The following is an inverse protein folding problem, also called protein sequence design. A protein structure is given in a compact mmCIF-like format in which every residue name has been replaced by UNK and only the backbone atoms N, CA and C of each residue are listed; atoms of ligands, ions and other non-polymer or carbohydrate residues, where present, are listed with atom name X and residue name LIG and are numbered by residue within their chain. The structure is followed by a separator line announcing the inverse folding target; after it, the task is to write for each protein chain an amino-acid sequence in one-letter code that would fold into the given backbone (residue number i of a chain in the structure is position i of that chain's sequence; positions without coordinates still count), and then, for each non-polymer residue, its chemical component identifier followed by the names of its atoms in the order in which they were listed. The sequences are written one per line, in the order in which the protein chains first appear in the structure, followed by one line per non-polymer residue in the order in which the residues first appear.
data_IF_238292468423
#
_entry.id   IF_238292468423
#
_cell.length_a   1.000
_cell.length_b   1.000
_cell.length_c   1.000
_cell.angle_alpha   90.00
_cell.angle_beta   90.00
_cell.angle_gamma   90.00
#
_symmetry.space_group_name_H-M   'P 1'
#
loop_
_entity.id
_entity.type
_entity.pdbx_description
1 polymer ?
#
# COMPACT_ATOMS: atom_id res chain seq x y z
N UNK A 1 -5.50 -32.92 -10.61
CA UNK A 1 -5.34 -31.28 -9.96
C UNK A 1 -6.11 -30.49 -11.34
N UNK A 2 -6.85 -29.16 -10.89
CA UNK A 2 -7.12 -28.27 -11.58
C UNK A 2 -6.05 -27.54 -12.54
N UNK A 3 -6.04 -27.48 -13.85
CA UNK A 3 -5.11 -26.58 -15.04
C UNK A 3 -4.69 -25.49 -14.00
N UNK A 4 -3.46 -25.50 -14.06
CA UNK A 4 -2.67 -23.99 -13.28
C UNK A 4 -3.19 -22.80 -14.28
N UNK A 5 -4.02 -22.01 -13.92
CA UNK A 5 -3.86 -20.66 -14.90
C UNK A 5 -2.46 -20.48 -15.40
N UNK A 6 -2.37 -20.05 -16.30
CA UNK A 6 -1.03 -19.00 -16.99
C UNK A 6 -1.13 -17.64 -16.41
N UNK A 7 -0.22 -17.10 -15.45
CA UNK A 7 -0.29 -15.97 -15.38
C UNK A 7 -0.10 -15.45 -17.16
N UNK A 8 -0.91 -13.95 -16.97
CA UNK A 8 -0.58 -12.90 -18.04
C UNK A 8 0.10 -11.40 -17.54
N UNK A 9 0.09 -11.31 -16.56
CA UNK A 9 0.48 -10.02 -15.79
C UNK A 9 -0.12 -9.65 -14.63
N UNK A 10 1.03 -9.42 -13.76
CA UNK A 10 0.54 -8.53 -12.49
C UNK A 10 0.50 -7.03 -12.39
N UNK A 11 -0.66 -6.69 -11.72
CA UNK A 11 -0.55 -5.16 -11.67
C UNK A 11 -0.54 -4.63 -10.46
N UNK A 12 -0.32 -3.70 -10.12
CA UNK A 12 -0.07 -2.97 -8.36
C UNK A 12 -0.54 -1.36 -8.81
N UNK A 13 -1.47 -1.73 -7.47
CA UNK A 13 -2.12 -0.22 -7.58
C UNK A 13 -2.57 0.15 -6.18
N UNK A 14 -2.53 1.42 -5.73
CA UNK A 14 -2.93 1.61 -4.66
C UNK A 14 -3.96 2.74 -4.65
N UNK A 15 -5.07 1.84 -3.68
CA UNK A 15 -6.38 2.76 -3.97
C UNK A 15 -7.19 2.85 -2.73
N UNK A 16 -8.00 3.72 -1.98
CA UNK A 16 -8.54 3.80 -1.26
C UNK A 16 -9.66 2.83 -1.14
N UNK A 17 -9.30 2.32 0.11
CA UNK A 17 -9.97 1.01 0.62
C UNK A 17 -11.46 1.20 0.32
N UNK A 18 -12.34 0.57 -0.27
CA UNK A 18 -14.02 0.95 0.06
C UNK A 18 -14.65 2.32 -0.92
N UNK A 19 -13.39 2.64 -1.62
CA UNK A 19 -13.77 3.33 -2.99
C UNK A 19 -12.92 2.93 -4.72
N UNK A 20 -13.06 2.02 -4.81
CA UNK A 20 -12.62 1.61 -5.81
C UNK A 20 -13.27 1.87 -6.67
N UNK A 21 -13.61 2.48 -8.01
CA UNK A 21 -14.75 2.46 -8.81
C UNK A 21 -13.46 2.83 -10.51
N UNK A 22 -14.15 2.45 -11.89
CA UNK A 22 -13.55 2.36 -12.93
C UNK A 22 -13.09 3.45 -13.34
N UNK A 23 -12.93 4.34 -12.77
CA UNK A 23 -12.13 6.18 -13.27
C UNK A 23 -10.74 5.45 -12.74
N UNK A 24 -9.60 6.58 -13.72
CA UNK A 24 -8.14 6.20 -13.59
C UNK A 24 -7.60 6.61 -11.77
N UNK A 25 -6.89 5.85 -11.32
CA UNK A 25 -6.09 4.74 -12.52
C UNK A 25 -6.89 3.14 -12.50
N UNK A 26 -7.62 2.98 -11.87
CA UNK A 26 -7.93 1.61 -12.09
C UNK A 26 -8.72 0.90 -13.37
N UNK A 27 -9.20 1.77 -14.11
CA UNK A 27 -10.19 1.64 -15.03
C UNK A 27 -9.04 1.20 -16.43
N UNK A 28 -8.00 2.14 -16.68
CA UNK A 28 -7.21 2.12 -17.85
C UNK A 28 -5.94 0.72 -17.44
N UNK A 29 -6.01 0.53 -16.20
CA UNK A 29 -4.29 -0.10 -15.80
C UNK A 29 -5.40 -1.68 -15.98
N UNK A 30 -7.17 -2.19 -15.69
CA UNK A 30 -7.72 -3.17 -15.73
C UNK A 30 -7.86 -3.54 -17.18
N UNK A 31 -8.05 -2.69 -17.71
CA UNK A 31 -8.78 -2.24 -19.36
C UNK A 31 -7.73 -3.18 -20.12
N UNK A 32 -6.34 -2.49 -20.09
CA UNK A 32 -5.53 -3.03 -21.11
C UNK A 32 -5.62 -4.71 -21.00
N UNK A 33 -5.85 -5.24 -19.64
CA UNK A 33 -5.34 -6.75 -19.61
C UNK A 33 -6.96 -7.54 -20.06
N UNK A 34 -8.02 -6.62 -20.22
CA UNK A 34 -9.47 -7.69 -20.63
C UNK A 34 -9.87 -7.28 -19.35
N UNK A 35 -9.85 -7.54 -18.25
CA UNK A 35 -10.79 -7.78 -16.99
C UNK A 35 -11.84 -7.21 -16.46
N UNK A 36 -12.65 -7.97 -15.78
CA UNK A 36 -14.20 -6.95 -15.66
C UNK A 36 -13.55 -6.05 -13.90
N UNK A 37 -13.52 -4.49 -14.50
CA UNK A 37 -12.93 -3.86 -13.71
C UNK A 37 -14.61 -3.52 -12.86
N UNK A 38 -15.84 -3.62 -13.09
CA UNK A 38 -16.42 -3.79 -12.17
C UNK A 38 -16.97 -4.64 -11.26
N UNK A 39 -16.48 -5.77 -11.75
CA UNK A 39 -16.50 -6.97 -10.59
C UNK A 39 -15.31 -6.98 -9.41
N UNK A 40 -13.94 -6.44 -10.31
CA UNK A 40 -13.15 -6.16 -9.22
C UNK A 40 -13.27 -4.94 -8.46
N UNK A 41 -13.49 -3.83 -8.74
CA UNK A 41 -14.06 -2.88 -8.14
C UNK A 41 -15.33 -3.06 -7.02
N UNK A 42 -16.35 -3.92 -7.23
CA UNK A 42 -17.00 -4.99 -6.30
C UNK A 42 -16.33 -5.21 -5.10
N UNK A 43 -15.41 -7.00 -5.65
CA UNK A 43 -15.25 -7.30 -4.97
C UNK A 43 -13.57 -6.51 -3.77
N UNK A 44 -13.24 -6.13 -4.57
CA UNK A 44 -12.29 -4.78 -4.11
C UNK A 44 -12.86 -4.16 -2.29
N UNK A 45 -13.71 -3.18 -2.77
CA UNK A 45 -14.77 -2.37 -1.81
C UNK A 45 -15.02 -3.40 -0.91
N UNK A 46 -15.84 -4.63 -1.02
CA UNK A 46 -16.22 -5.89 0.24
C UNK A 46 -14.51 -6.00 0.83
N UNK A 47 -13.38 -6.17 0.16
CA UNK A 47 -12.48 -6.86 0.76
C UNK A 47 -11.69 -5.88 1.77
N UNK A 48 -12.19 -4.60 1.28
CA UNK A 48 -11.27 -3.33 2.07
C UNK A 48 -12.43 -2.56 3.34
N UNK A 49 -13.60 -3.14 3.20
CA UNK A 49 -14.53 -2.23 4.03
C UNK A 49 -14.06 -1.74 5.59
N UNK A 50 -13.65 -2.73 5.71
CA UNK A 50 -13.46 -2.47 7.31
C UNK A 50 -12.08 -1.66 7.43
N UNK A 51 -11.31 -1.14 6.19
CA UNK A 51 -10.11 -0.43 6.54
C UNK A 51 -10.41 1.12 5.95
N UNK A 52 -11.94 1.40 5.11
CA UNK A 52 -12.18 2.64 4.47
C UNK A 52 -11.63 3.97 4.87
N UNK A 53 -11.34 4.49 4.51
CA UNK A 53 -10.56 5.47 4.40
C UNK A 53 -8.79 5.57 4.74
N UNK A 54 -8.13 4.38 4.32
CA UNK A 54 -7.11 4.58 4.24
C UNK A 54 -7.01 3.78 2.60
N UNK A 55 -5.57 3.68 2.42
CA UNK A 55 -4.71 3.67 1.15
C UNK A 55 -4.34 2.37 1.09
N UNK A 56 -4.83 1.45 -0.03
CA UNK A 56 -4.56 0.10 0.68
C UNK A 56 -4.07 -0.57 -0.78
N UNK A 57 -2.34 -0.74 -0.82
CA UNK A 57 -1.94 -1.51 -1.81
C UNK A 57 -2.51 -2.50 -2.28
N UNK A 58 -3.49 -2.57 -3.59
CA UNK A 58 -3.58 -4.03 -4.12
C UNK A 58 -2.89 -4.73 -5.17
N UNK A 59 -2.33 -6.31 -5.28
CA UNK A 59 -1.43 -6.93 -6.26
C UNK A 59 -2.55 -7.85 -6.94
N UNK A 60 -2.83 -7.58 -8.24
CA UNK A 60 -3.87 -8.13 -9.09
C UNK A 60 -2.81 -8.87 -10.08
N UNK A 61 -3.30 -10.44 -9.74
CA UNK A 61 -3.12 -11.58 -11.08
C UNK A 61 -3.99 -11.87 -12.01
N UNK A 62 -3.79 -11.42 -12.73
CA UNK A 62 -4.62 -11.42 -14.39
C UNK A 62 -4.07 -12.65 -14.98
N UNK A 63 -4.74 -13.37 -15.22
CA UNK A 63 -4.58 -15.04 -16.12
C UNK A 63 -5.20 -14.75 -17.60
N UNK A 64 -4.54 -15.94 -18.05
CA UNK A 64 -4.46 -15.53 -20.08
C UNK A 64 -6.14 -15.57 -20.39
N UNK A 65 -7.00 -16.34 -19.17
CA UNK A 65 -8.14 -16.81 -19.49
C UNK A 65 -9.67 -15.39 -19.24
N UNK A 66 -8.84 -14.22 -18.81
CA UNK A 66 -9.29 -12.97 -18.45
C UNK A 66 -9.66 -12.79 -16.99
N UNK A 67 -9.83 -14.12 -16.46
CA UNK A 67 -9.83 -14.53 -14.56
C UNK A 67 -8.95 -13.19 -13.83
N UNK A 68 -9.41 -13.21 -12.31
CA UNK A 68 -7.79 -12.23 -11.92
C UNK A 68 -8.41 -13.03 -10.17
N UNK A 69 -6.94 -12.49 -9.90
CA UNK A 69 -6.97 -12.72 -8.39
C UNK A 69 -6.31 -11.67 -7.90
N UNK A 70 -6.75 -11.08 -6.53
CA UNK A 70 -5.93 -10.08 -5.92
C UNK A 70 -6.00 -10.12 -4.28
N UNK A 71 -4.28 -10.00 -4.20
CA UNK A 71 -4.33 -9.84 -2.60
C UNK A 71 -3.83 -8.16 -2.01
N UNK A 72 -4.81 -7.57 -0.91
CA UNK A 72 -4.53 -6.68 -0.58
C UNK A 72 -3.47 -6.77 0.38
N UNK A 73 -2.27 -5.71 0.85
CA UNK A 73 -1.35 -5.36 1.98
C UNK A 73 -2.02 -4.32 2.46
N UNK A 74 -1.03 -4.67 3.64
CA UNK A 74 -1.14 -3.41 4.68
C UNK A 74 -0.68 -1.83 3.87
N UNK A 75 -1.64 -1.19 4.56
CA UNK A 75 -1.36 0.60 4.21
C UNK A 75 0.49 0.84 4.06
N UNK A 76 0.40 1.79 2.65
CA UNK A 76 1.81 1.71 2.64
C UNK A 76 2.99 2.42 3.58
N UNK A 77 3.66 2.54 4.01
CA UNK A 77 4.55 2.95 5.06
C UNK A 77 4.49 4.38 5.14
N UNK A 78 4.43 5.10 3.76
CA UNK A 78 5.07 6.23 3.75
C UNK A 78 3.56 6.63 4.09
N UNK A 79 2.36 6.64 3.83
CA UNK A 79 1.09 7.33 4.22
C UNK A 79 1.20 6.47 5.91
N UNK A 80 1.29 5.76 6.43
CA UNK A 80 1.16 5.51 7.71
C UNK A 80 2.20 6.40 8.56
N UNK A 81 3.40 7.07 7.89
CA UNK A 81 4.38 8.22 8.80
C UNK A 81 3.91 9.61 8.15
N UNK A 82 3.09 9.64 7.50
CA UNK A 82 2.55 11.20 7.15
C UNK A 82 1.39 11.62 7.97
N UNK A 83 0.01 10.13 7.84
CA UNK A 83 -0.55 10.37 8.98
C UNK A 83 -0.23 10.54 10.58
N UNK A 84 0.67 9.58 11.02
CA UNK A 84 1.56 9.77 12.65
C UNK A 84 2.32 11.06 12.86
N UNK A 85 2.97 11.70 11.59
CA UNK A 85 3.29 12.73 11.43
C UNK A 85 2.36 14.14 11.49
N UNK A 86 1.46 13.64 11.09
CA UNK A 86 0.04 15.15 10.98
C UNK A 86 0.82 15.64 9.51
N UNK A 87 1.16 14.96 8.58
CA UNK A 87 1.46 15.84 7.63
C UNK A 87 0.44 14.84 5.97
N UNK A 88 0.62 15.81 5.23
CA UNK A 88 -0.16 15.46 3.99
C UNK A 88 0.96 15.59 2.93
N UNK A 89 1.90 15.54 2.93
CA UNK A 89 3.04 15.46 2.18
C UNK A 89 4.33 15.63 2.36
N UNK A 90 5.21 14.33 1.72
CA UNK A 90 6.77 14.65 2.01
C UNK A 90 7.70 15.74 1.30
N UNK A 91 8.59 16.11 1.90
CA UNK A 91 9.58 16.52 1.70
C UNK A 91 9.72 16.55 -0.05
N UNK A 92 10.00 17.48 -0.64
CA UNK A 92 10.55 17.54 -1.95
C UNK A 92 12.02 17.29 -2.15
N UNK A 93 12.83 17.57 -1.21
CA UNK A 93 14.12 17.97 -0.98
C UNK A 93 14.73 17.04 0.72
N UNK A 94 14.36 15.60 0.74
CA UNK A 94 14.26 15.52 2.33
C UNK A 94 15.67 15.43 2.96
N UNK A 95 16.90 15.81 2.40
CA UNK A 95 18.31 16.02 2.82
C UNK A 95 18.57 17.25 3.30
N UNK A 96 17.59 17.90 3.05
CA UNK A 96 17.63 19.30 3.29
C UNK A 96 16.39 20.31 4.33
N UNK A 97 15.60 19.70 3.69
CA UNK A 97 14.37 20.00 4.02
C UNK A 97 13.66 19.15 4.69
N UNK A 98 13.43 19.42 6.33
CA UNK A 98 12.43 18.52 7.39
C UNK A 98 11.39 18.73 7.30
N UNK A 99 10.56 17.97 7.56
CA UNK A 99 9.05 18.79 7.10
C UNK A 99 8.21 18.29 8.51
N UNK A 100 8.83 17.29 9.46
CA UNK A 100 7.95 16.89 10.68
C UNK A 100 9.32 15.72 11.23
N UNK A 101 8.59 15.31 12.26
CA UNK A 101 9.26 14.16 13.39
C UNK A 101 8.09 13.03 13.88
N UNK A 102 8.85 12.21 13.90
CA UNK A 102 8.02 10.95 14.37
C UNK A 102 8.48 10.79 16.19
N UNK A 103 7.83 10.18 16.82
CA UNK A 103 8.14 9.28 18.33
C UNK A 103 9.09 8.34 17.94
N UNK A 104 9.78 7.43 18.59
CA UNK A 104 9.85 6.08 19.01
C UNK A 104 8.66 5.50 18.62
N UNK A 105 7.46 5.58 19.33
CA UNK A 105 6.53 5.04 20.01
C UNK A 105 5.80 4.97 18.35
N UNK A 106 5.68 6.52 18.17
CA UNK A 106 5.01 6.05 16.86
C UNK A 106 5.30 5.19 16.10
N UNK A 107 7.28 5.33 15.53
CA UNK A 107 7.64 4.66 14.01
C UNK A 107 6.88 2.97 14.80
N UNK A 108 7.39 2.02 15.86
CA UNK A 108 7.03 1.12 16.51
C UNK A 108 5.78 0.95 16.11
N UNK A 109 4.65 1.72 16.27
CA UNK A 109 3.02 1.37 15.70
C UNK A 109 3.16 0.90 14.72
N UNK A 110 3.50 1.95 13.84
CA UNK A 110 3.54 1.58 12.47
C UNK A 110 4.53 0.10 11.85
N UNK A 111 5.81 -0.07 12.60
CA UNK A 111 6.83 -1.45 12.43
C UNK A 111 5.53 -2.56 12.59
N UNK A 112 4.61 -2.01 13.52
CA UNK A 112 3.59 -3.25 13.82
C UNK A 112 2.62 -3.46 13.24
N UNK A 113 2.08 -2.71 12.78
CA UNK A 113 1.15 -2.85 11.45
C UNK A 113 1.66 -3.27 9.86
N UNK A 114 2.98 -2.70 10.12
CA UNK A 114 3.89 -2.92 8.69
C UNK A 114 4.04 -4.63 8.45
N UNK A 115 4.37 -4.88 9.98
CA UNK A 115 5.53 -6.27 10.28
C UNK A 115 4.65 -7.60 9.18
N UNK A 116 3.45 -7.57 8.57
CA UNK A 116 2.95 -8.78 8.13
C UNK A 116 3.44 -8.15 6.61
N UNK A 117 4.21 -7.37 5.91
CA UNK A 117 4.34 -7.26 4.37
C UNK A 117 5.64 -7.26 4.98
N UNK A 118 6.46 -7.09 5.88
CA UNK A 118 8.08 -6.69 5.84
C UNK A 118 9.09 -8.05 6.55
N UNK A 119 10.02 -7.77 5.39
CA UNK A 119 10.87 -9.58 5.91
C UNK A 119 11.72 -9.28 6.90
N UNK A 120 11.37 -8.28 7.86
CA UNK A 120 11.80 -8.16 9.36
C UNK A 120 11.92 -9.33 10.04
N UNK A 121 12.87 -9.72 10.58
CA UNK A 121 12.81 -10.80 12.08
C UNK A 121 12.22 -10.43 12.96
N UNK A 122 12.17 -9.20 13.41
CA UNK A 122 11.93 -8.52 15.34
C UNK A 122 11.44 -6.94 14.74
N UNK A 123 10.77 -6.87 15.86
CA UNK A 123 9.73 -5.49 15.58
C UNK A 123 11.18 -4.38 15.60
N UNK A 124 12.45 -4.67 15.96
CA UNK A 124 13.27 -3.88 15.80
C UNK A 124 14.13 -2.94 14.41
N UNK A 125 14.09 -4.44 13.59
CA UNK A 125 14.51 -4.80 12.65
C UNK A 125 13.43 -4.07 11.86
N UNK A 126 11.97 -3.93 11.96
CA UNK A 126 11.11 -3.17 11.28
C UNK A 126 10.86 -1.99 11.54
N UNK A 127 11.06 -1.45 12.95
CA UNK A 127 11.16 0.29 13.11
C UNK A 127 12.32 0.73 12.58
N UNK A 128 13.44 0.08 12.28
CA UNK A 128 14.42 0.44 11.19
C UNK A 128 14.46 0.81 9.95
N UNK A 129 13.58 -0.39 9.42
CA UNK A 129 12.66 -0.21 7.93
C UNK A 129 12.56 1.06 7.53
N UNK A 130 11.06 1.13 8.60
CA UNK A 130 10.34 2.70 8.95
C UNK A 130 11.19 3.78 9.13
N UNK A 131 11.90 3.63 9.95
CA UNK A 131 13.05 4.76 10.36
C UNK A 131 13.33 5.31 8.64
N UNK A 132 14.11 4.48 8.25
CA UNK A 132 14.90 4.51 6.90
C UNK A 132 14.15 5.17 5.83
N UNK A 133 12.41 4.86 5.80
CA UNK A 133 11.55 5.24 4.85
C UNK A 133 10.94 6.87 5.33
N UNK A 134 10.83 7.01 6.81
CA UNK A 134 10.72 8.28 7.29
C UNK A 134 11.73 9.37 6.86
N UNK A 135 13.34 8.77 7.11
CA UNK A 135 14.09 9.64 6.38
C UNK A 135 14.28 9.79 4.87
N UNK A 136 13.77 8.71 4.08
CA UNK A 136 13.60 9.03 2.25
C UNK A 136 12.41 10.56 2.37
N UNK A 137 11.89 10.58 3.07
CA UNK A 137 10.27 11.71 2.86
C UNK A 137 10.76 12.77 3.61
N UNK A 138 12.03 13.40 4.51
CA UNK A 138 11.66 14.48 5.23
C UNK A 138 11.98 14.33 6.67
N UNK A 139 11.16 13.15 7.22
CA UNK A 139 10.88 12.97 8.53
C UNK A 139 11.45 12.60 9.69
N UNK A 140 11.77 13.02 10.40
CA UNK A 140 13.31 12.66 11.53
C UNK A 140 12.41 11.95 12.28
N UNK A 141 13.30 11.27 13.32
CA UNK A 141 12.79 10.34 14.37
C UNK A 141 13.78 11.31 15.63
N UNK A 142 12.21 11.29 16.50
CA UNK A 142 12.88 11.79 17.58
C UNK A 142 13.56 10.59 18.79
N UNK A 143 14.03 11.22 19.63
CA UNK A 143 14.85 10.21 20.33
C UNK A 143 14.23 10.02 21.40
#
# INVERSE_FOLDING_TARGET
MPPKKKLAAIIKLQIKAGMANPAPPVGPALGQHGVNIMEFCKQYNAATESQRGQIVPVEISVFEDRSFTFITKTPPAARLILKAAGLEKGSGVPHKDKVGSLTKAQVREIAQVKMEDLNANDIEAAEKIIAGTARSMGVTIAE
#
